data_IF_237476501606
#
_entry.id   IF_237476501606
#
_cell.length_a   1.000
_cell.length_b   1.000
_cell.length_c   1.000
_cell.angle_alpha   90.00
_cell.angle_beta   90.00
_cell.angle_gamma   90.00
#
_symmetry.space_group_name_H-M   'P 1'
#
loop_
_entity.id
_entity.type
_entity.pdbx_description
1 polymer ?
#
# COMPACT_ATOMS: atom_id res chain seq x y z
N UNK A 1 32.28 -15.39 7.65
CA UNK A 1 32.22 -13.90 6.90
C UNK A 1 30.65 -13.44 7.37
N UNK A 2 30.13 -12.17 8.49
CA UNK A 2 28.96 -12.78 9.06
C UNK A 2 28.11 -11.07 8.49
N UNK A 3 26.91 -12.15 8.25
CA UNK A 3 25.56 -11.31 7.62
C UNK A 3 24.98 -10.20 8.77
N UNK A 4 25.83 -9.34 8.70
CA UNK A 4 25.04 -7.95 9.44
C UNK A 4 25.16 -6.64 8.60
N UNK A 5 25.18 -6.07 7.52
CA UNK A 5 25.06 -5.49 7.02
C UNK A 5 24.04 -4.14 7.30
N UNK A 6 24.05 -3.88 8.03
CA UNK A 6 22.94 -3.03 8.32
C UNK A 6 22.76 -2.06 7.31
N UNK A 7 21.22 -1.87 7.10
CA UNK A 7 20.36 -0.97 5.62
C UNK A 7 21.11 0.45 6.64
N UNK A 8 21.82 0.95 6.04
CA UNK A 8 22.01 2.27 6.95
C UNK A 8 21.29 3.39 6.07
N UNK A 9 20.30 3.28 7.04
CA UNK A 9 19.33 4.30 6.95
C UNK A 9 19.66 5.99 6.76
N UNK A 10 20.68 5.78 7.68
CA UNK A 10 21.17 7.60 7.33
C UNK A 10 21.81 7.82 6.35
N UNK A 11 22.65 6.79 5.46
CA UNK A 11 23.52 6.81 4.61
C UNK A 11 22.25 6.82 3.00
N UNK A 12 21.47 6.31 3.42
CA UNK A 12 19.99 6.21 2.33
C UNK A 12 19.48 7.72 2.03
N UNK A 13 19.02 8.02 3.47
CA UNK A 13 18.20 9.82 3.49
C UNK A 13 19.83 10.54 3.04
N UNK A 14 20.87 10.14 3.33
CA UNK A 14 21.89 11.09 2.21
C UNK A 14 21.81 11.02 0.71
N UNK A 15 21.12 10.00 0.47
CA UNK A 15 20.96 9.72 -1.18
C UNK A 15 22.48 9.39 -1.56
N UNK A 16 22.79 8.56 -0.56
CA UNK A 16 24.16 7.62 -0.70
C UNK A 16 24.16 6.59 -1.84
N UNK A 17 24.81 6.78 -2.85
CA UNK A 17 24.48 5.34 -4.58
C UNK A 17 24.66 4.45 -3.78
N UNK A 18 25.67 3.91 -3.55
CA UNK A 18 26.10 2.72 -2.87
C UNK A 18 25.27 2.15 -2.31
N UNK A 19 24.65 2.60 -1.12
CA UNK A 19 23.50 2.91 -0.05
C UNK A 19 22.29 2.46 -0.74
N UNK A 20 21.65 2.97 -1.78
CA UNK A 20 20.71 2.33 -2.49
C UNK A 20 21.04 1.60 -3.55
N UNK A 21 22.22 1.38 -4.13
CA UNK A 21 22.58 0.16 -4.86
C UNK A 21 21.81 -0.80 -4.26
N UNK A 22 22.66 -1.14 -3.12
CA UNK A 22 22.31 -2.48 -2.18
C UNK A 22 20.93 -2.34 -1.08
N UNK A 23 20.24 -1.25 -1.40
CA UNK A 23 18.98 -1.35 -1.20
C UNK A 23 18.10 -2.19 -2.15
N UNK A 24 17.80 -1.42 -3.43
CA UNK A 24 17.37 -1.72 -4.75
C UNK A 24 17.88 -3.31 -4.87
N UNK A 25 18.97 -3.75 -4.36
CA UNK A 25 19.57 -5.27 -4.83
C UNK A 25 19.00 -6.09 -3.51
N UNK A 26 18.63 -5.63 -3.26
CA UNK A 26 18.06 -6.29 -1.84
C UNK A 26 16.20 -6.50 -1.82
N UNK A 27 15.92 -5.51 -2.36
CA UNK A 27 14.67 -5.36 -2.07
C UNK A 27 13.46 -5.42 -3.52
N UNK A 28 14.16 -5.20 -4.50
CA UNK A 28 13.82 -5.46 -5.90
C UNK A 28 12.98 -6.47 -5.76
N UNK A 29 13.80 -7.74 -5.63
CA UNK A 29 12.42 -9.48 -5.40
C UNK A 29 11.49 -9.31 -4.52
N UNK A 30 11.57 -8.34 -3.35
CA UNK A 30 10.12 -8.46 -2.61
C UNK A 30 9.17 -7.44 -3.32
N UNK A 31 9.77 -6.58 -3.88
CA UNK A 31 8.44 -5.56 -4.22
C UNK A 31 8.06 -6.18 -5.96
N UNK A 32 8.99 -6.45 -6.48
CA UNK A 32 8.19 -7.26 -8.27
C UNK A 32 7.38 -8.48 -7.64
N UNK A 33 7.36 -9.81 -6.97
CA UNK A 33 6.52 -10.02 -6.45
C UNK A 33 5.76 -9.77 -5.92
N UNK A 34 5.89 -8.88 -4.80
CA UNK A 34 4.48 -8.27 -4.45
C UNK A 34 3.35 -7.36 -5.62
N UNK A 35 4.36 -6.88 -6.46
CA UNK A 35 3.49 -6.45 -7.89
C UNK A 35 3.03 -7.49 -8.76
N UNK A 36 3.51 -8.29 -8.88
CA UNK A 36 2.86 -9.65 -9.46
C UNK A 36 1.69 -9.90 -9.13
N UNK A 37 2.13 -10.36 -7.71
CA UNK A 37 0.60 -10.59 -7.04
C UNK A 37 -0.35 -10.29 -7.40
N UNK A 38 -0.61 -8.73 -6.99
CA UNK A 38 -1.57 -7.36 -7.27
C UNK A 38 -1.66 -7.74 -8.85
N UNK A 39 -0.96 -7.99 -9.60
CA UNK A 39 -1.37 -8.27 -11.25
C UNK A 39 -2.35 -8.83 -11.56
N UNK A 40 -1.84 -10.54 -10.99
CA UNK A 40 -2.40 -11.57 -11.50
C UNK A 40 -3.80 -11.46 -10.51
N UNK A 41 -4.37 -10.88 -9.72
CA UNK A 41 -5.02 -10.77 -8.82
C UNK A 41 -6.18 -10.01 -9.72
N UNK A 42 -5.90 -9.04 -10.15
CA UNK A 42 -6.90 -8.05 -10.90
C UNK A 42 -6.72 -7.86 -12.18
N UNK A 43 -6.17 -8.55 -12.70
CA UNK A 43 -6.00 -8.56 -14.91
C UNK A 43 -5.09 -9.97 -15.30
N UNK A 44 -5.47 -9.76 -16.60
CA UNK A 44 -4.36 -11.01 -17.26
C UNK A 44 -3.68 -10.60 -18.21
N UNK A 45 -4.28 -9.22 -18.47
CA UNK A 45 -3.43 -8.24 -19.68
C UNK A 45 -2.73 -6.96 -18.80
N UNK A 46 -1.39 -7.74 -18.61
CA UNK A 46 0.20 -6.98 -18.06
C UNK A 46 1.03 -7.79 -18.89
N UNK A 47 2.16 -6.57 -19.14
CA UNK A 47 3.54 -7.29 -19.83
C UNK A 47 4.33 -6.97 -18.67
N UNK A 48 5.81 -7.60 -18.88
CA UNK A 48 7.07 -6.77 -18.14
C UNK A 48 7.48 -5.22 -17.88
N UNK A 49 7.25 -5.10 -18.69
CA UNK A 49 7.22 -3.63 -19.24
C UNK A 49 6.25 -2.55 -17.54
N UNK A 50 5.08 -3.34 -17.78
CA UNK A 50 4.08 -2.63 -16.55
C UNK A 50 4.62 -3.20 -15.48
N UNK A 51 5.08 -4.05 -15.27
CA UNK A 51 5.35 -4.50 -13.76
C UNK A 51 6.78 -3.53 -13.05
N UNK A 52 8.13 -3.58 -14.35
CA UNK A 52 8.71 -2.55 -14.51
C UNK A 52 8.58 -1.03 -13.76
N UNK A 53 7.46 -0.34 -14.84
CA UNK A 53 7.15 0.78 -14.54
C UNK A 53 6.92 1.08 -13.09
N UNK A 54 6.09 0.21 -12.61
CA UNK A 54 5.59 -0.06 -11.20
C UNK A 54 6.40 -0.38 -9.69
N UNK A 55 7.74 -1.19 -10.58
CA UNK A 55 8.90 -0.78 -9.59
C UNK A 55 9.44 0.28 -9.44
N UNK A 56 9.68 0.72 -10.77
CA UNK A 56 10.45 2.26 -10.32
C UNK A 56 9.61 3.02 -10.12
N UNK A 57 8.38 3.16 -10.07
CA UNK A 57 7.29 4.06 -9.23
C UNK A 57 7.55 3.88 -7.29
N UNK A 58 7.73 3.19 -7.17
CA UNK A 58 7.52 2.32 -5.96
C UNK A 58 9.37 3.13 -5.27
N UNK A 59 10.66 2.78 -6.17
CA UNK A 59 11.80 3.61 -5.90
C UNK A 59 11.90 5.22 -5.80
N UNK A 60 11.07 5.58 -6.96
CA UNK A 60 11.08 7.03 -6.85
C UNK A 60 9.66 7.71 -5.78
N UNK A 61 8.65 7.32 -5.45
CA UNK A 61 8.21 7.35 -4.08
C UNK A 61 9.17 7.15 -2.85
N UNK A 62 9.72 6.39 -2.77
CA UNK A 62 10.82 6.38 -1.45
C UNK A 62 11.78 7.38 -1.82
N UNK A 63 12.53 8.40 -2.80
CA UNK A 63 13.01 9.18 -3.15
C UNK A 63 12.77 10.34 -2.97
N UNK A 64 11.39 11.00 -3.66
CA UNK A 64 10.87 12.17 -3.81
C UNK A 64 10.48 12.45 -2.13
N UNK A 65 10.22 13.78 -2.43
CA UNK A 65 10.02 14.99 -1.37
C UNK A 65 11.16 14.97 -0.23
N UNK A 66 12.66 14.93 -0.67
CA UNK A 66 13.83 14.08 0.27
C UNK A 66 13.04 13.03 1.36
N UNK A 67 12.96 11.86 0.47
CA UNK A 67 12.80 10.83 1.07
C UNK A 67 11.56 10.50 2.48
N UNK A 68 10.63 11.87 1.85
CA UNK A 68 9.55 11.96 3.08
C UNK A 68 8.82 10.56 3.53
N UNK A 69 8.76 10.00 2.65
CA UNK A 69 7.94 8.47 2.42
C UNK A 69 8.85 7.37 3.55
N UNK A 70 10.29 7.21 2.84
CA UNK A 70 11.26 6.65 3.69
C UNK A 70 11.52 6.91 5.18
N UNK A 71 11.63 8.00 5.60
CA UNK A 71 11.68 9.08 7.11
C UNK A 71 10.25 8.55 7.66
N UNK A 72 9.28 8.17 7.58
CA UNK A 72 8.03 8.03 8.06
C UNK A 72 8.06 6.66 8.38
N UNK A 73 8.89 5.72 7.85
CA UNK A 73 9.28 4.18 8.17
C UNK A 73 9.22 3.87 9.83
N UNK A 74 8.53 2.89 10.39
CA UNK A 74 9.09 3.22 12.11
C UNK A 74 8.94 1.53 11.79
N UNK A 75 9.98 1.02 12.58
CA UNK A 75 10.32 -0.32 12.80
C UNK A 75 9.58 -0.88 13.69
N UNK A 76 9.18 -0.43 14.85
CA UNK A 76 8.27 -0.76 15.69
C UNK A 76 6.78 -1.19 15.34
N UNK A 77 6.03 -0.56 14.24
CA UNK A 77 4.83 -0.65 13.48
C UNK A 77 4.90 -2.08 13.21
N UNK A 78 5.79 -2.08 11.79
CA UNK A 78 6.20 -3.04 10.76
C UNK A 78 7.32 -3.86 10.34
N UNK A 79 8.02 -5.17 9.64
CA UNK A 79 9.42 -5.40 8.96
C UNK A 79 9.43 -3.96 8.08
N UNK A 80 10.22 -3.77 7.30
CA UNK A 80 10.90 -3.04 6.22
C UNK A 80 9.73 -4.19 5.29
N UNK A 81 10.37 -5.33 5.31
CA UNK A 81 9.75 -5.89 4.16
C UNK A 81 8.18 -5.97 4.00
N UNK A 82 7.49 -6.26 4.85
CA UNK A 82 5.95 -5.86 5.04
C UNK A 82 5.60 -4.32 4.24
N UNK A 83 6.72 -2.92 5.01
CA UNK A 83 6.07 -1.80 4.73
C UNK A 83 6.40 -1.67 3.23
N UNK A 84 7.44 -1.98 2.68
CA UNK A 84 7.71 -1.81 1.49
C UNK A 84 6.36 -2.98 0.53
N UNK A 85 6.10 -4.37 0.76
CA UNK A 85 4.73 -4.96 0.46
C UNK A 85 3.65 -4.09 0.01
N UNK A 86 3.45 -3.19 1.27
CA UNK A 86 2.09 -2.49 1.31
C UNK A 86 2.27 -1.00 -0.03
N UNK A 87 3.61 -0.35 0.51
CA UNK A 87 3.96 0.50 -0.60
C UNK A 87 3.42 0.16 -2.18
N UNK A 88 4.10 -1.33 -2.44
CA UNK A 88 4.41 -1.88 -4.03
C UNK A 88 2.66 -2.21 -3.95
N UNK A 89 1.93 -2.61 -3.15
CA UNK A 89 0.50 -2.75 -3.87
C UNK A 89 0.22 -1.73 -3.83
N UNK A 90 0.22 -0.40 -2.98
CA UNK A 90 -0.43 0.46 -3.02
C UNK A 90 -0.01 1.12 -4.44
N UNK A 91 1.30 1.28 -5.16
CA UNK A 91 1.30 1.38 -6.16
C UNK A 91 1.05 0.85 -7.40
N UNK A 92 0.98 -0.55 -7.21
CA UNK A 92 0.70 -1.37 -8.86
C UNK A 92 -1.59 -1.04 -8.48
N UNK A 93 -1.99 -0.82 -7.90
CA UNK A 93 -2.94 -0.29 -7.90
C UNK A 93 -3.61 1.17 -8.38
N UNK A 94 -2.91 1.59 -7.97
CA UNK A 94 -2.67 3.50 -8.42
C UNK A 94 -2.47 3.03 -9.81
N UNK A 95 -1.28 2.13 -10.24
CA UNK A 95 -1.13 2.13 -11.75
C UNK A 95 -2.49 1.40 -12.86
N UNK A 96 -2.89 0.70 -12.24
CA UNK A 96 -4.12 0.07 -13.03
C UNK A 96 -5.26 0.79 -12.92
N UNK A 97 -5.86 1.73 -11.91
CA UNK A 97 -6.47 2.95 -11.98
C UNK A 97 -6.50 3.96 -12.83
N UNK A 98 -4.93 4.30 -13.32
CA UNK A 98 -4.56 5.27 -13.97
C UNK A 98 -4.49 4.89 -15.55
N UNK A 99 -3.95 3.35 -15.65
CA UNK A 99 -4.55 2.44 -16.81
C UNK A 99 -5.69 2.31 -17.58
N UNK A 100 -6.11 2.27 -16.64
CA UNK A 100 -8.00 2.13 -16.92
C UNK A 100 -8.98 3.54 -17.24
N UNK A 101 -8.51 4.51 -16.69
CA UNK A 101 -8.80 5.95 -17.01
C UNK A 101 -8.29 6.31 -18.31
N UNK A 102 -7.15 5.71 -18.86
CA UNK A 102 -6.49 6.19 -19.99
C UNK A 102 -7.33 5.26 -21.02
N UNK A 103 -8.05 3.68 -20.83
CA UNK A 103 -8.66 3.48 -21.97
C UNK A 103 -9.81 3.40 -22.16
N UNK A 104 -10.75 3.60 -21.16
CA UNK A 104 -11.88 3.67 -20.74
C UNK A 104 -12.23 5.32 -21.52
N UNK A 105 -13.47 5.09 -22.50
CA UNK A 105 -14.62 6.09 -22.83
C UNK A 105 -15.28 7.14 -21.37
N UNK A 106 -15.70 8.02 -21.01
CA UNK A 106 -15.89 8.64 -19.13
C UNK A 106 -16.99 7.72 -18.88
N UNK A 107 -17.93 6.74 -19.93
CA UNK A 107 -19.10 6.33 -19.51
C UNK A 107 -18.63 4.99 -18.36
N UNK A 108 -17.56 4.19 -18.23
CA UNK A 108 -17.40 2.84 -18.20
C UNK A 108 -17.09 2.34 -16.39
N UNK A 109 -16.61 3.36 -15.64
CA UNK A 109 -16.11 3.59 -14.53
C UNK A 109 -16.47 2.41 -13.60
N UNK A 110 -17.45 1.97 -13.66
CA UNK A 110 -18.48 1.14 -12.48
C UNK A 110 -17.75 -0.64 -11.95
N UNK A 111 -16.98 -0.90 -13.08
CA UNK A 111 -17.08 -2.44 -12.93
C UNK A 111 -15.33 -2.87 -12.10
N UNK A 112 -15.52 -2.62 -11.12
CA UNK A 112 -14.57 -3.40 -10.16
C UNK A 112 -14.81 -4.10 -9.64
N UNK A 113 -15.30 -5.79 -9.67
CA UNK A 113 -15.03 -7.30 -9.04
C UNK A 113 -13.97 -7.01 -8.12
N UNK A 114 -13.29 -5.89 -6.78
CA UNK A 114 -12.35 -6.42 -6.11
C UNK A 114 -12.54 -7.02 -5.14
N UNK A 115 -12.59 -8.36 -5.54
CA UNK A 115 -12.47 -10.01 -4.52
C UNK A 115 -10.75 -9.56 -3.83
N UNK A 116 -11.29 -9.20 -2.01
CA UNK A 116 -10.04 -8.68 -1.58
C UNK A 116 -9.19 -10.34 -1.35
N UNK A 117 -7.93 -10.74 -1.66
CA UNK A 117 -7.09 -11.77 -0.91
C UNK A 117 -6.52 -10.75 0.15
N UNK A 118 -7.27 -10.57 1.44
CA UNK A 118 -6.59 -10.18 2.66
C UNK A 118 -5.55 -12.07 2.88
N UNK A 119 -4.30 -11.54 3.18
CA UNK A 119 -3.54 -13.39 3.43
C UNK A 119 -4.36 -13.62 4.59
N UNK A 120 -5.01 -14.73 4.24
CA UNK A 120 -6.36 -15.57 5.18
C UNK A 120 -5.31 -15.59 6.92
N UNK A 121 -5.74 -14.98 7.75
CA UNK A 121 -5.57 -15.55 8.83
C UNK A 121 -5.79 -14.51 10.03
N UNK A 122 -6.05 -12.63 9.40
CA UNK A 122 -6.71 -11.86 10.37
C UNK A 122 -8.12 -12.12 10.57
N UNK A 123 -8.42 -13.01 11.64
CA UNK A 123 -9.71 -12.85 12.09
C UNK A 123 -10.15 -11.80 12.89
N UNK A 124 -10.97 -10.74 12.45
CA UNK A 124 -11.13 -9.74 13.22
C UNK A 124 -12.18 -9.97 13.80
N UNK A 125 -12.98 -10.24 15.60
CA UNK A 125 -14.01 -10.23 16.08
C UNK A 125 -14.62 -9.43 15.65
N UNK A 126 -16.20 -10.14 15.24
CA UNK A 126 -17.73 -8.78 15.09
C UNK A 126 -17.48 -8.23 16.32
N UNK A 127 -18.14 -7.25 15.80
CA UNK A 127 -18.82 -5.77 16.41
C UNK A 127 -17.60 -5.45 17.18
N UNK A 128 -16.34 -5.52 16.89
CA UNK A 128 -15.04 -4.75 17.17
C UNK A 128 -14.92 -3.15 16.82
N UNK A 129 -15.64 -3.40 14.95
CA UNK A 129 -15.43 -2.49 14.35
C UNK A 129 -17.29 -2.08 14.45
N UNK A 130 -17.63 -0.79 13.74
CA UNK A 130 -18.46 -0.62 13.47
C UNK A 130 -19.01 -0.52 12.31
N UNK A 131 -20.26 -0.89 11.52
CA UNK A 131 -20.61 -0.96 10.39
C UNK A 131 -19.69 -0.04 8.90
N UNK A 132 -20.12 1.15 9.71
CA UNK A 132 -19.46 2.76 8.54
C UNK A 132 -17.83 2.60 9.08
N UNK A 133 -16.79 1.68 9.99
CA UNK A 133 -15.67 1.87 9.94
C UNK A 133 -15.38 0.36 9.31
N UNK A 134 -15.79 -0.69 9.37
CA UNK A 134 -15.69 -1.77 8.19
C UNK A 134 -15.94 -1.53 6.67
N UNK A 135 -16.63 -0.60 6.68
CA UNK A 135 -17.32 -0.04 5.28
C UNK A 135 -16.05 0.82 4.97
N UNK A 136 -15.77 2.01 5.49
CA UNK A 136 -14.54 2.66 5.60
C UNK A 136 -13.18 2.11 4.92
N UNK A 137 -12.36 0.85 5.57
CA UNK A 137 -11.86 0.13 5.81
C UNK A 137 -11.59 -0.64 4.14
N UNK A 138 -12.84 -1.29 3.85
CA UNK A 138 -13.24 -2.08 3.16
C UNK A 138 -12.71 -0.95 1.49
N UNK A 139 -13.54 -0.01 1.91
CA UNK A 139 -13.32 1.49 0.08
C UNK A 139 -12.26 1.80 0.42
N UNK A 140 -11.08 1.92 1.49
CA UNK A 140 -9.58 2.43 1.54
C UNK A 140 -8.94 1.65 1.34
N UNK A 141 -9.47 0.03 1.81
CA UNK A 141 -8.15 -1.06 1.45
C UNK A 141 -8.30 -1.60 0.56
N UNK A 142 -9.33 -2.18 0.44
CA UNK A 142 -10.28 -3.49 -0.86
C UNK A 142 -10.49 -2.43 -1.87
N UNK A 143 -11.62 -1.48 -1.88
CA UNK A 143 -11.76 -0.52 -3.04
C UNK A 143 -10.61 0.66 -3.08
N UNK A 144 -9.39 0.38 -2.98
CA UNK A 144 -8.10 1.28 -2.93
C UNK A 144 -8.47 3.02 -2.99
N UNK A 145 -9.75 3.76 -3.10
CA UNK A 145 -10.47 5.13 -2.86
C UNK A 145 -9.51 5.99 -2.00
N UNK A 146 -9.29 7.06 -2.58
CA UNK A 146 -8.81 8.15 -1.68
C UNK A 146 -10.05 8.55 -0.60
N UNK A 147 -9.50 8.72 0.24
CA UNK A 147 -10.36 9.81 1.61
C UNK A 147 -11.35 10.87 0.94
N UNK A 148 -10.93 11.15 0.37
CA UNK A 148 -11.64 12.28 -0.45
C UNK A 148 -12.52 11.81 -1.76
N UNK A 149 -12.55 10.50 -2.25
CA UNK A 149 -13.34 10.17 -3.05
C UNK A 149 -14.97 9.06 -1.97
N UNK A 150 -13.88 8.47 -1.25
CA UNK A 150 -14.86 7.78 -0.23
C UNK A 150 -15.95 8.96 0.38
N UNK A 151 -15.49 10.34 0.92
CA UNK A 151 -16.32 11.26 1.30
C UNK A 151 -17.25 11.85 0.27
N UNK A 152 -16.92 11.89 -0.95
CA UNK A 152 -17.90 12.21 -1.90
C UNK A 152 -18.74 11.35 -2.27
N UNK A 153 -18.50 10.09 -1.98
CA UNK A 153 -19.40 8.80 -2.36
C UNK A 153 -20.28 8.45 -1.47
N UNK A 154 -19.87 9.03 -0.04
CA UNK A 154 -20.83 8.73 1.13
C UNK A 154 -21.76 9.75 1.59
N UNK A 155 -21.18 10.86 0.88
CA UNK A 155 -22.18 12.52 1.30
C UNK A 155 -21.17 13.30 2.55
N UNK A 156 -20.09 12.84 2.64
CA UNK A 156 -19.94 13.38 4.29
C UNK A 156 -18.25 14.41 3.95
N UNK A 157 -18.06 15.16 4.88
CA UNK A 157 -16.66 15.95 4.93
C UNK A 157 -15.52 14.49 5.00
N UNK A 158 -14.68 15.03 4.30
CA UNK A 158 -13.04 14.23 4.54
C UNK A 158 -12.72 14.38 5.70
N UNK A 159 -12.44 15.20 6.47
CA UNK A 159 -12.22 15.26 7.94
C UNK A 159 -13.03 13.71 8.78
N UNK A 160 -14.32 13.65 8.70
CA UNK A 160 -14.73 12.66 9.00
C UNK A 160 -14.65 11.51 8.72
N UNK A 161 -13.88 11.18 7.48
CA UNK A 161 -13.41 10.00 6.97
C UNK A 161 -12.57 9.79 7.67
N UNK A 162 -11.07 10.70 7.65
CA UNK A 162 -9.96 10.70 7.81
C UNK A 162 -9.74 9.91 9.70
N UNK A 163 -10.81 10.77 10.52
CA UNK A 163 -11.63 10.20 11.71
C UNK A 163 -11.51 8.93 11.93
N UNK A 164 -12.81 9.03 10.73
CA UNK A 164 -13.29 7.22 11.18
C UNK A 164 -11.89 6.41 10.85
N UNK A 165 -11.39 6.32 10.04
CA UNK A 165 -10.53 5.54 9.93
C UNK A 165 -9.38 4.68 10.72
N UNK A 166 -8.75 6.58 11.16
CA UNK A 166 -7.86 6.70 12.36
C UNK A 166 -8.78 5.73 13.16
N UNK A 167 -9.98 5.94 13.97
CA UNK A 167 -10.57 5.48 15.05
C UNK A 167 -10.62 3.78 14.60
N UNK A 168 -10.92 3.54 13.57
CA UNK A 168 -10.63 2.20 13.08
C UNK A 168 -9.67 1.59 13.33
N UNK A 169 -8.45 2.09 12.88
CA UNK A 169 -7.12 1.27 12.81
C UNK A 169 -6.85 1.39 14.72
N UNK A 170 -7.01 2.27 15.13
CA UNK A 170 -6.54 2.30 16.17
C UNK A 170 -7.15 1.29 17.25
N UNK A 171 -8.49 1.43 17.14
CA UNK A 171 -9.22 -0.32 17.72
C UNK A 171 -8.82 -1.41 17.33
N UNK A 172 -8.22 -1.81 15.64
CA UNK A 172 -7.72 -2.91 15.35
C UNK A 172 -6.10 -2.82 16.60
N UNK A 173 -5.78 -2.00 16.22
CA UNK A 173 -3.91 -2.21 17.02
C UNK A 173 -4.00 -2.42 18.22
N UNK A 174 -5.36 -1.86 19.34
CA UNK A 174 -5.39 -2.02 20.65
C UNK A 174 -5.81 -3.92 20.70
N UNK A 175 -7.07 -4.42 20.14
CA UNK A 175 -7.47 -5.35 19.54
C UNK A 175 -6.00 -6.48 19.55
N UNK A 176 -5.20 -5.99 18.43
CA UNK A 176 -4.23 -7.04 18.47
C UNK A 176 -3.13 -6.40 19.29
N UNK A 177 -2.48 -6.09 20.29
CA UNK A 177 -1.92 -5.67 21.38
C UNK A 177 -2.21 -6.03 22.73
N UNK A 178 -3.71 -6.44 22.69
CA UNK A 178 -3.96 -7.40 23.72
C UNK A 178 -4.09 -8.72 23.54
N UNK A 179 -3.86 -9.44 22.73
CA UNK A 179 -3.99 -10.78 22.07
C UNK A 179 -2.61 -11.39 21.86
N UNK A 180 -1.41 -10.82 22.07
CA UNK A 180 -0.38 -11.00 21.92
C UNK A 180 0.47 -10.16 23.04
#
# INVERSE_FOLDING_TARGET
MGIRDFLNFKRLLKKDKKAWDAFVERFSGVIHASILKVFNSHTKDFNTQDVEEVVQDVFLRLLKDDCRLLKSYNPHRASLVTWLTIISRSATIDFLRRRKIATTSLDDLTELKIHPHFDSDICIPEGLLSERQKLVLQLFFDKNMQIKDIAGLLGVKVQTMRSCKHKAIKKLRKFFKSKG
#
